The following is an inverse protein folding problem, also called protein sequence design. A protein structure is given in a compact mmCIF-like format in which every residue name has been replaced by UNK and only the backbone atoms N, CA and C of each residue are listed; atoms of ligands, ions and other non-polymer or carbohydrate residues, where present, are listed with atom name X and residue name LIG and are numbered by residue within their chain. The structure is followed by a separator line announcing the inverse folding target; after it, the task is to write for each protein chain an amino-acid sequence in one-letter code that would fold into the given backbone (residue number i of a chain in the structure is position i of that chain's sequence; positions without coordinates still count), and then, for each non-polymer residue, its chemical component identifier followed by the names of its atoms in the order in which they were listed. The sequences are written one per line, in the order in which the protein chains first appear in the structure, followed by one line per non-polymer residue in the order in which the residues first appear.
data_IF_238388483660
#
_entry.id   IF_238388483660
#
_cell.length_a   1.000
_cell.length_b   1.000
_cell.length_c   1.000
_cell.angle_alpha   90.00
_cell.angle_beta   90.00
_cell.angle_gamma   90.00
#
_symmetry.space_group_name_H-M   'P 1'
#
loop_
_entity.id
_entity.type
_entity.pdbx_description
1 polymer ?
#
# COMPACT_ATOMS: atom_id res chain seq x y z
N UNK A 1 -10.07 -13.53 9.79
CA UNK A 1 -9.29 -12.52 9.23
C UNK A 1 -10.00 -11.95 7.87
N UNK A 2 -9.46 -10.64 8.16
CA UNK A 2 -10.03 -9.57 7.23
C UNK A 2 -8.67 -8.78 6.59
N UNK A 3 -8.67 -8.95 5.32
CA UNK A 3 -7.54 -8.24 4.40
C UNK A 3 -8.01 -6.82 3.75
N UNK A 4 -7.48 -5.40 3.88
CA UNK A 4 -7.67 -4.38 3.45
C UNK A 4 -6.63 -4.30 2.77
N UNK A 5 -6.49 -3.18 1.63
CA UNK A 5 -5.40 -2.11 1.14
C UNK A 5 -5.93 -0.83 0.95
N UNK A 6 -5.31 -0.09 0.49
CA UNK A 6 -5.08 0.99 0.15
C UNK A 6 -6.24 2.21 0.86
N UNK A 7 -5.87 2.25 2.47
CA UNK A 7 -6.80 2.90 3.26
C UNK A 7 -6.39 4.61 3.02
N UNK A 8 -5.67 5.10 2.75
CA UNK A 8 -5.38 6.37 2.32
C UNK A 8 -6.21 7.24 3.23
N UNK A 9 -6.17 7.52 4.47
CA UNK A 9 -6.60 7.68 5.50
C UNK A 9 -7.93 8.13 5.07
N UNK A 10 -8.68 6.78 5.04
CA UNK A 10 -10.05 6.77 4.86
C UNK A 10 -10.67 6.65 5.90
N UNK A 11 -11.14 7.46 7.23
CA UNK A 11 -11.54 7.13 8.27
C UNK A 11 -12.87 6.91 8.16
N UNK A 12 -13.82 7.62 7.41
CA UNK A 12 -15.24 7.06 7.06
C UNK A 12 -15.23 5.63 6.73
N UNK A 13 -14.67 5.04 5.28
CA UNK A 13 -14.19 3.47 5.43
C UNK A 13 -14.08 2.60 6.50
N UNK A 14 -13.46 3.23 7.38
CA UNK A 14 -12.36 2.31 8.50
C UNK A 14 -13.88 1.81 9.54
N UNK A 15 -14.84 3.10 9.75
CA UNK A 15 -15.57 3.24 10.61
C UNK A 15 -16.60 2.03 9.96
N UNK A 16 -16.66 1.57 8.94
CA UNK A 16 -17.35 0.59 8.22
C UNK A 16 -16.97 -0.59 8.08
N UNK A 17 -16.11 -0.98 8.77
CA UNK A 17 -15.49 -2.31 9.35
C UNK A 17 -16.18 -3.29 10.08
N UNK A 18 -16.48 -4.17 9.71
CA UNK A 18 -17.39 -5.30 10.55
C UNK A 18 -16.86 -5.50 12.41
N UNK A 19 -17.16 -5.54 13.47
CA UNK A 19 -16.65 -5.87 14.18
C UNK A 19 -16.40 -7.13 14.26
N UNK A 20 -14.92 -7.36 14.84
CA UNK A 20 -14.53 -8.56 14.71
C UNK A 20 -13.27 -8.63 16.04
N UNK A 21 -13.18 -10.29 15.79
CA UNK A 21 -12.50 -10.65 17.01
C UNK A 21 -11.31 -11.20 16.54
N UNK A 22 -11.33 -11.22 14.87
CA UNK A 22 -10.31 -11.54 14.03
C UNK A 22 -9.12 -10.61 13.66
N UNK A 23 -8.05 -10.89 13.66
CA UNK A 23 -6.83 -9.76 13.13
C UNK A 23 -7.36 -9.13 11.66
N UNK A 24 -7.63 -7.94 11.57
CA UNK A 24 -7.61 -6.92 10.30
C UNK A 24 -5.82 -7.20 9.91
N UNK A 25 -5.92 -7.59 8.64
CA UNK A 25 -4.33 -7.12 7.72
C UNK A 25 -4.36 -5.91 6.79
N UNK A 26 -3.50 -5.19 6.99
CA UNK A 26 -3.77 -4.15 6.08
C UNK A 26 -2.27 -4.19 5.19
N UNK A 27 -2.85 -4.35 3.65
CA UNK A 27 -1.41 -4.56 2.98
C UNK A 27 -1.03 -2.68 2.10
N UNK A 28 -0.77 -2.34 3.74
CA UNK A 28 -0.32 -1.14 2.90
C UNK A 28 -1.30 0.19 3.00
N UNK A 29 -0.54 1.57 2.52
CA UNK A 29 -0.88 2.62 2.06
C UNK A 29 -2.14 3.45 2.98
N UNK A 30 -2.17 3.31 4.30
CA UNK A 30 -2.06 3.78 5.05
C UNK A 30 -2.45 5.64 5.20
N UNK A 31 -1.35 6.22 4.32
CA UNK A 31 -1.82 7.89 4.13
C UNK A 31 -2.03 8.05 3.27
N UNK A 32 -2.79 9.63 2.91
CA UNK A 32 -3.07 10.34 1.83
C UNK A 32 -2.02 10.96 1.41
N UNK A 33 -0.92 10.75 0.79
CA UNK A 33 -0.03 11.46 0.43
C UNK A 33 -0.51 12.83 -0.86
N UNK A 34 -1.35 12.04 -1.59
CA UNK A 34 -1.93 12.71 -2.81
C UNK A 34 -3.01 12.23 -3.55
N UNK A 35 -4.53 12.29 -3.04
CA UNK A 35 -5.51 11.56 -4.28
C UNK A 35 -5.51 12.87 -5.08
N UNK A 36 -4.95 11.95 -6.36
CA UNK A 36 -4.87 12.78 -7.58
C UNK A 36 -6.32 12.77 -8.43
N UNK A 37 -7.72 12.19 -7.72
CA UNK A 37 -8.86 12.07 -8.12
C UNK A 37 -9.66 13.16 -7.62
N UNK A 38 -9.74 13.41 -6.25
CA UNK A 38 -9.41 14.29 -5.56
C UNK A 38 -9.04 15.83 -5.34
N UNK A 39 -8.13 16.05 -5.56
CA UNK A 39 -7.19 17.18 -5.29
C UNK A 39 -6.58 16.93 -3.27
N UNK A 40 -6.82 15.89 -2.70
CA UNK A 40 -6.76 15.83 -1.43
C UNK A 40 -5.58 15.22 -1.11
N UNK A 41 -5.18 15.00 0.18
CA UNK A 41 -3.97 14.79 1.11
C UNK A 41 -3.05 15.69 1.46
N UNK A 42 -1.25 15.07 1.81
CA UNK A 42 -0.88 15.71 2.72
C UNK A 42 -0.15 16.90 2.21
N UNK A 43 0.28 16.54 0.33
CA UNK A 43 0.81 17.32 -0.54
C UNK A 43 0.08 18.39 -0.59
N UNK A 44 -1.93 18.66 -0.39
CA UNK A 44 -2.72 19.61 -0.41
C UNK A 44 -2.40 21.01 0.82
N UNK A 45 -2.18 20.05 2.03
CA UNK A 45 -1.72 21.22 3.03
C UNK A 45 -0.57 21.47 3.17
N UNK A 46 0.35 20.74 2.82
CA UNK A 46 1.68 21.82 2.84
C UNK A 46 1.70 22.69 1.75
N UNK A 47 1.72 22.23 0.58
CA UNK A 47 1.86 23.04 -0.29
C UNK A 47 1.12 23.72 -1.11
N UNK A 48 -0.94 23.68 -0.62
CA UNK A 48 -1.54 24.58 -1.08
C UNK A 48 -2.41 24.22 -2.70
N UNK A 49 -3.55 24.27 -2.54
CA UNK A 49 -4.64 23.62 -3.62
C UNK A 49 -3.77 24.46 -4.92
N UNK A 50 -3.51 25.47 -5.36
CA UNK A 50 -2.99 25.75 -6.56
C UNK A 50 -1.56 25.28 -7.10
N UNK A 51 -1.03 24.41 -6.42
CA UNK A 51 0.54 23.61 -6.70
C UNK A 51 0.06 22.34 -7.07
N UNK A 52 -0.80 21.94 -5.95
CA UNK A 52 -1.38 20.14 -5.98
C UNK A 52 -2.37 20.42 -7.45
N UNK A 53 -2.84 20.86 -7.70
CA UNK A 53 -3.73 21.21 -8.96
C UNK A 53 -2.57 21.29 -10.52
N UNK A 54 -1.72 21.74 -10.36
CA UNK A 54 -0.73 21.76 -11.31
C UNK A 54 0.33 20.35 -11.19
N UNK A 55 0.54 19.95 -10.24
CA UNK A 55 1.15 18.52 -9.97
C UNK A 55 0.13 17.43 -10.78
N UNK A 56 -0.95 17.85 -10.37
CA UNK A 56 -2.47 16.73 -10.85
C UNK A 56 -2.30 17.16 -12.23
N UNK A 57 -2.79 18.17 -13.23
CA UNK A 57 -2.02 18.28 -14.45
C UNK A 57 -1.18 18.18 -15.39
N UNK A 58 0.23 18.40 -14.47
CA UNK A 58 1.44 17.73 -15.19
C UNK A 58 1.16 16.45 -14.82
N UNK A 59 0.80 15.56 -14.27
CA UNK A 59 0.65 14.71 -14.18
C UNK A 59 -0.32 13.73 -15.57
N UNK A 60 -1.29 14.37 -15.57
CA UNK A 60 -2.67 14.02 -16.83
C UNK A 60 -1.70 14.12 -18.40
N UNK A 61 -1.40 15.05 -18.32
CA UNK A 61 -0.58 15.20 -19.56
C UNK A 61 0.85 14.60 -19.96
N UNK A 62 1.31 14.02 -18.70
CA UNK A 62 2.76 12.60 -18.62
C UNK A 62 3.97 13.77 -18.81
N UNK A 63 3.47 15.13 -17.94
CA UNK A 63 5.03 16.28 -18.28
C UNK A 63 5.80 15.85 -16.99
N UNK A 64 6.90 14.63 -17.55
CA UNK A 64 7.65 14.25 -16.13
C UNK A 64 8.64 15.36 -16.04
N UNK A 65 8.90 15.97 -16.60
CA UNK A 65 10.46 17.22 -16.71
C UNK A 65 9.84 18.45 -15.91
N UNK A 66 8.70 18.94 -15.97
CA UNK A 66 8.28 19.90 -15.45
C UNK A 66 7.53 19.55 -14.11
N UNK A 67 7.13 18.38 -13.98
CA UNK A 67 6.52 18.15 -12.27
C UNK A 67 7.65 17.57 -11.25
N UNK A 68 8.86 17.81 -12.15
CA UNK A 68 9.98 17.19 -11.44
C UNK A 68 10.50 19.00 -10.56
N UNK A 69 10.44 19.54 -11.80
CA UNK A 69 11.00 21.08 -11.22
C UNK A 69 9.83 21.66 -10.28
N UNK A 70 8.78 21.52 -10.36
CA UNK A 70 8.13 21.81 -9.78
C UNK A 70 8.11 21.28 -8.31
N UNK A 71 8.32 20.14 -8.31
CA UNK A 71 8.95 19.35 -7.09
C UNK A 71 9.85 19.98 -6.44
N UNK A 72 10.82 20.04 -6.90
CA UNK A 72 12.36 20.49 -6.55
C UNK A 72 11.83 22.49 -6.20
N UNK A 73 11.30 23.44 -7.00
CA UNK A 73 11.17 24.52 -6.17
C UNK A 73 10.08 24.79 -5.29
N UNK A 74 9.34 23.90 -4.84
CA UNK A 74 8.33 23.95 -3.85
C UNK A 74 8.96 23.65 -2.81
N UNK A 75 10.33 23.24 -2.78
CA UNK A 75 10.79 22.37 -1.33
C UNK A 75 12.13 23.66 -1.48
N UNK A 76 12.12 24.26 -2.32
CA UNK A 76 13.34 25.76 -2.81
C UNK A 76 13.61 26.82 -1.09
N UNK A 77 12.08 27.64 -0.93
CA UNK A 77 12.66 28.08 -0.23
C UNK A 77 12.69 28.23 1.50
N UNK A 78 11.82 26.74 2.09
CA UNK A 78 12.10 26.65 3.05
C UNK A 78 12.13 24.81 3.23
N UNK A 79 12.91 23.93 2.49
CA UNK A 79 12.80 22.68 2.78
C UNK A 79 13.17 21.49 4.18
N UNK A 80 13.44 22.10 4.44
CA UNK A 80 13.55 21.88 6.58
C UNK A 80 12.27 22.01 7.04
N UNK A 81 11.60 23.19 6.90
CA UNK A 81 10.40 23.14 7.74
C UNK A 81 9.35 23.03 6.34
N UNK A 82 9.17 22.75 5.22
CA UNK A 82 8.09 22.01 4.96
C UNK A 82 8.36 20.48 4.76
N UNK A 83 9.60 19.92 4.93
CA UNK A 83 10.13 18.10 5.42
C UNK A 83 9.34 17.99 6.62
N UNK A 84 9.30 19.09 8.13
CA UNK A 84 8.99 18.86 8.68
C UNK A 84 7.17 18.96 9.00
N UNK A 85 6.55 19.76 8.68
CA UNK A 85 5.19 19.88 7.89
C UNK A 85 4.91 18.44 7.57
N UNK A 86 5.22 17.68 6.82
CA UNK A 86 5.22 16.86 6.00
C UNK A 86 5.24 15.71 6.84
N UNK A 87 5.73 15.47 8.02
CA UNK A 87 5.85 14.46 8.67
C UNK A 87 5.39 14.68 10.11
N UNK A 88 4.34 15.63 10.46
CA UNK A 88 3.97 16.43 11.56
C UNK A 88 2.34 16.11 10.80
N UNK A 89 1.93 15.83 9.59
CA UNK A 89 1.30 15.47 8.88
C UNK A 89 0.65 13.98 8.66
N UNK A 90 1.55 13.58 8.31
CA UNK A 90 2.13 11.98 8.44
C UNK A 90 1.87 11.26 9.67
N UNK A 91 2.29 11.75 10.81
CA UNK A 91 2.23 11.71 12.34
C UNK A 91 0.83 11.43 12.74
N UNK A 92 0.07 12.74 12.36
CA UNK A 92 -1.54 12.90 12.39
C UNK A 92 -2.02 11.73 12.01
N UNK A 93 -1.89 12.03 10.53
CA UNK A 93 -3.08 10.76 9.87
C UNK A 93 -2.86 9.11 9.98
N UNK A 94 -1.72 8.85 10.86
CA UNK A 94 -1.30 7.62 11.49
C UNK A 94 -2.20 7.42 13.06
N UNK A 95 -2.13 8.85 13.79
CA UNK A 95 -2.59 8.56 14.69
C UNK A 95 -4.34 8.39 15.00
N UNK A 96 -4.75 9.33 13.52
CA UNK A 96 -6.50 9.32 13.30
C UNK A 96 -6.90 8.31 12.98
N UNK A 97 -5.94 7.11 12.01
CA UNK A 97 -6.34 5.97 11.63
C UNK A 97 -6.29 4.95 12.80
N UNK A 98 -5.23 5.12 13.70
CA UNK A 98 -5.39 4.14 14.75
C UNK A 98 -6.38 4.43 15.48
N UNK A 99 -6.89 5.44 16.07
CA UNK A 99 -7.70 5.91 17.26
C UNK A 99 -9.10 5.23 16.46
N UNK A 100 -9.24 5.31 15.32
CA UNK A 100 -10.59 4.47 14.59
C UNK A 100 -10.63 3.10 14.65
N UNK A 101 -9.21 2.62 14.56
CA UNK A 101 -8.70 1.10 14.81
C UNK A 101 -8.30 0.64 16.13
N UNK A 102 -8.80 1.31 17.01
CA UNK A 102 -8.62 0.79 18.32
C UNK A 102 -9.07 -0.33 19.25
N UNK A 103 -10.01 -0.55 18.74
CA UNK A 103 -10.78 -1.70 19.09
C UNK A 103 -10.77 -3.04 18.18
N UNK A 104 -9.64 -2.98 17.55
CA UNK A 104 -8.93 -4.28 16.59
C UNK A 104 -7.87 -4.65 17.30
N UNK A 105 -7.56 -6.47 16.57
CA UNK A 105 -6.00 -6.46 16.25
C UNK A 105 -5.41 -6.33 14.85
N UNK A 106 -4.59 -5.45 14.91
CA UNK A 106 -3.95 -4.98 13.28
C UNK A 106 -2.62 -5.31 12.96
N UNK A 107 -2.91 -6.14 12.02
CA UNK A 107 -1.43 -6.86 11.41
C UNK A 107 -1.69 -5.76 9.61
N UNK A 108 0.01 -5.00 9.77
CA UNK A 108 -0.17 -3.85 9.01
C UNK A 108 1.53 -4.34 8.16
N UNK A 109 1.57 -4.23 6.95
CA UNK A 109 2.98 -4.18 6.33
C UNK A 109 2.92 -2.37 5.53
N UNK A 110 3.99 -2.03 4.99
CA UNK A 110 4.23 -0.46 4.45
C UNK A 110 3.46 -0.62 3.33
N UNK A 111 3.10 0.50 2.75
CA UNK A 111 2.64 0.33 0.98
C UNK A 111 4.13 1.45 0.38
N UNK A 112 3.68 2.09 -0.79
CA UNK A 112 4.43 3.11 -1.45
C UNK A 112 4.36 4.22 -0.72
N UNK A 113 3.71 4.96 -0.23
CA UNK A 113 3.54 6.02 -0.04
C UNK A 113 3.60 5.77 2.12
N UNK A 114 3.83 5.02 2.75
CA UNK A 114 4.12 5.17 4.25
C UNK A 114 5.27 5.27 4.30
N UNK A 115 5.28 6.10 6.20
CA UNK A 115 6.56 6.11 6.50
C UNK A 115 7.19 5.67 7.93
N UNK A 116 7.55 4.16 7.57
CA UNK A 116 7.85 3.03 8.37
C UNK A 116 8.48 3.64 9.61
N UNK A 117 9.44 4.58 9.56
CA UNK A 117 10.07 5.66 10.63
C UNK A 117 8.77 5.93 11.57
N UNK A 118 7.95 6.82 10.77
CA UNK A 118 7.12 7.74 11.80
C UNK A 118 6.29 6.92 12.10
N UNK A 119 5.30 5.38 11.25
CA UNK A 119 4.87 4.13 11.47
C UNK A 119 5.37 4.12 13.42
N UNK A 120 6.52 3.29 12.72
CA UNK A 120 7.10 2.77 14.28
C UNK A 120 6.86 3.57 15.50
N UNK A 121 7.13 5.13 15.48
CA UNK A 121 7.07 5.86 16.25
C UNK A 121 5.95 6.27 17.41
N UNK A 122 4.62 5.72 16.36
CA UNK A 122 3.12 6.49 16.97
C UNK A 122 2.52 5.25 16.61
N UNK A 123 3.10 3.95 16.28
CA UNK A 123 1.68 2.60 16.52
C UNK A 123 1.45 2.67 17.63
N UNK A 124 -0.01 2.06 17.62
CA UNK A 124 -0.31 1.86 19.14
C UNK A 124 -0.29 0.24 19.50
N UNK A 125 -0.41 -0.35 20.66
CA UNK A 125 -0.18 -1.58 21.20
C UNK A 125 -0.97 -2.66 20.57
N UNK A 126 -2.50 -2.38 20.31
CA UNK A 126 -2.89 -3.08 19.10
C UNK A 126 -2.75 -3.45 17.46
N UNK A 127 -1.99 -2.28 17.48
CA UNK A 127 -1.10 -2.46 15.51
C UNK A 127 0.29 -3.14 15.44
N UNK A 128 0.55 -3.95 14.88
CA UNK A 128 2.19 -4.71 14.80
C UNK A 128 2.69 -4.71 13.73
N UNK A 129 3.95 -4.14 13.35
CA UNK A 129 4.36 -4.39 11.78
C UNK A 129 4.40 -5.94 11.97
N UNK A 130 3.84 -6.75 10.40
CA UNK A 130 4.69 -8.17 10.50
C UNK A 130 5.33 -7.94 9.43
N UNK A 131 6.07 -6.61 8.40
CA UNK A 131 6.77 -6.79 7.29
C UNK A 131 8.26 -7.80 7.91
N UNK A 132 8.30 -8.08 6.45
CA UNK A 132 9.52 -9.69 6.42
C UNK A 132 8.96 -10.77 7.43
N UNK A 133 8.14 -11.09 7.93
CA UNK A 133 7.56 -11.95 8.98
C UNK A 133 6.59 -13.10 8.49
N UNK A 134 6.58 -14.54 9.15
CA UNK A 134 5.85 -15.65 8.64
C UNK A 134 4.68 -15.41 10.33
N UNK A 135 3.21 -15.02 10.12
CA UNK A 135 2.21 -15.96 10.87
C UNK A 135 1.79 -16.46 10.83
N UNK A 136 1.47 -17.24 11.93
CA UNK A 136 0.98 -18.69 11.97
C UNK A 136 -0.59 -18.11 12.15
N UNK A 137 -1.68 -18.47 11.26
CA UNK A 137 -3.25 -18.11 11.50
C UNK A 137 -4.15 -19.44 11.03
N UNK A 138 -4.89 -19.96 11.98
CA UNK A 138 -5.23 -21.32 12.19
C UNK A 138 -4.55 -22.69 11.51
N UNK A 139 -4.50 -22.82 10.44
CA UNK A 139 -3.80 -23.82 9.54
C UNK A 139 -2.70 -23.41 9.31
N UNK A 140 -3.28 -22.29 8.54
CA UNK A 140 -2.18 -21.67 7.55
C UNK A 140 -0.71 -20.75 8.05
N UNK A 141 0.43 -20.70 7.09
CA UNK A 141 1.37 -20.10 7.47
C UNK A 141 0.98 -18.72 6.83
N UNK A 142 1.31 -17.71 7.21
CA UNK A 142 0.96 -16.04 6.40
C UNK A 142 2.59 -15.53 6.39
N UNK A 143 3.42 -15.21 4.86
CA UNK A 143 4.31 -14.28 4.83
C UNK A 143 3.93 -12.82 4.32
N UNK A 144 4.70 -11.81 4.68
CA UNK A 144 4.70 -10.72 4.53
C UNK A 144 5.84 -9.52 4.50
N UNK A 145 5.65 -9.52 3.14
CA UNK A 145 6.93 -8.13 2.24
C UNK A 145 6.04 -7.28 2.15
N UNK A 146 6.05 -5.91 2.69
CA UNK A 146 5.71 -5.05 2.37
C UNK A 146 6.76 -3.77 1.49
N UNK A 147 6.37 -2.58 1.07
CA UNK A 147 7.15 -1.86 0.60
C UNK A 147 6.51 -1.58 -0.99
N UNK A 148 6.34 -0.39 -1.44
CA UNK A 148 6.10 -0.18 -2.63
C UNK A 148 7.51 -0.69 -3.83
N UNK A 149 7.07 -0.70 -4.90
CA UNK A 149 7.68 -0.67 -6.14
C UNK A 149 8.57 0.45 -6.39
N UNK A 150 10.00 0.22 -6.80
CA UNK A 150 10.50 1.87 -7.17
C UNK A 150 10.14 2.63 -8.59
N UNK A 151 10.00 3.72 -8.19
CA UNK A 151 9.58 4.46 -9.45
C UNK A 151 10.42 5.84 -9.24
N UNK A 152 10.16 6.89 -10.20
CA UNK A 152 11.66 7.97 -11.02
C UNK A 152 11.09 8.87 -9.64
N UNK A 153 9.99 8.94 -9.01
CA UNK A 153 9.04 9.72 -8.00
C UNK A 153 9.78 9.86 -6.50
N UNK A 154 10.53 8.54 -6.00
CA UNK A 154 10.99 7.51 -4.71
C UNK A 154 10.09 8.26 -3.50
N UNK A 155 8.85 7.45 -3.67
CA UNK A 155 7.88 7.82 -2.49
C UNK A 155 8.48 7.05 -1.16
N UNK A 156 8.25 7.54 -0.23
CA UNK A 156 8.85 7.08 1.07
C UNK A 156 9.20 5.47 1.55
N UNK A 157 7.58 4.83 1.05
CA UNK A 157 7.83 3.67 1.20
C UNK A 157 8.45 2.78 0.30
N UNK A 158 9.24 2.93 -1.11
CA UNK A 158 9.78 2.79 -2.02
C UNK A 158 11.25 1.76 -1.35
N UNK A 159 11.21 0.53 -1.88
CA UNK A 159 12.29 0.01 -1.46
C UNK A 159 12.92 -0.79 -2.73
N UNK A 160 14.41 -1.13 -2.91
CA UNK A 160 14.18 -1.68 -4.42
C UNK A 160 14.32 -3.08 -4.32
N UNK A 161 14.13 -3.70 -5.56
CA UNK A 161 14.04 -5.03 -6.10
C UNK A 161 14.53 -6.22 -5.35
N UNK A 162 15.71 -5.69 -5.13
CA UNK A 162 17.04 -6.71 -4.41
C UNK A 162 16.95 -6.70 -2.84
N UNK A 163 15.96 -5.31 -2.39
CA UNK A 163 15.95 -5.33 -0.81
C UNK A 163 14.28 -6.37 -0.80
N UNK A 164 13.63 -6.67 -1.54
CA UNK A 164 12.13 -6.88 -1.70
C UNK A 164 13.05 -8.07 -1.86
N UNK A 165 13.32 -8.91 -2.78
CA UNK A 165 13.94 -10.03 -2.97
C UNK A 165 14.64 -10.80 -1.31
N UNK A 166 15.23 -10.38 -0.75
CA UNK A 166 16.04 -10.66 0.51
C UNK A 166 15.16 -10.85 1.03
N UNK A 167 13.63 -9.97 1.55
CA UNK A 167 12.60 -10.32 2.20
C UNK A 167 11.59 -11.46 2.28
N UNK A 168 11.80 -11.37 0.60
CA UNK A 168 10.81 -13.33 -0.04
C UNK A 168 11.75 -14.05 0.73
N UNK A 169 12.95 -14.29 0.22
CA UNK A 169 13.79 -15.03 0.59
C UNK A 169 13.56 -15.91 2.15
N UNK A 170 13.37 -14.83 3.19
CA UNK A 170 12.79 -15.33 4.16
C UNK A 170 11.32 -15.96 4.46
N UNK A 171 10.62 -15.94 3.16
CA UNK A 171 9.52 -16.27 3.50
C UNK A 171 8.70 -17.44 2.95
N UNK A 172 9.81 -18.41 2.62
CA UNK A 172 9.76 -19.50 2.19
C UNK A 172 8.88 -20.53 2.62
N UNK A 173 8.15 -21.55 2.27
CA UNK A 173 6.82 -22.49 2.90
C UNK A 173 5.98 -21.74 3.51
N UNK A 174 5.29 -20.77 3.01
CA UNK A 174 4.27 -20.18 3.13
C UNK A 174 2.81 -20.72 2.25
N UNK A 175 1.87 -20.45 3.38
CA UNK A 175 0.51 -20.87 2.37
C UNK A 175 0.18 -19.77 1.63
N UNK A 176 0.39 -18.38 1.99
CA UNK A 176 -0.17 -17.22 1.96
C UNK A 176 0.95 -16.59 1.58
N UNK A 177 1.53 -15.50 0.61
CA UNK A 177 1.97 -14.18 0.80
C UNK A 177 0.88 -13.06 0.53
N UNK A 178 1.72 -12.31 1.30
CA UNK A 178 0.78 -11.10 1.29
C UNK A 178 1.80 -10.19 1.03
N UNK A 179 1.91 -9.11 0.09
CA UNK A 179 2.69 -7.81 0.01
C UNK A 179 1.53 -6.56 -0.52
N UNK A 180 2.29 -5.43 -1.06
CA UNK A 180 1.41 -4.24 -0.97
C UNK A 180 1.52 -4.10 -2.74
N UNK A 181 2.33 -4.32 -3.52
CA UNK A 181 2.33 -4.23 -4.49
C UNK A 181 2.01 -5.65 -5.24
N UNK A 182 1.58 -6.26 -6.30
CA UNK A 182 1.00 -7.08 -7.20
C UNK A 182 2.56 -7.36 -7.90
N UNK A 183 2.34 -8.89 -7.97
CA UNK A 183 3.21 -9.96 -9.05
C UNK A 183 3.64 -9.19 -10.24
N UNK A 184 4.50 -8.54 -11.05
CA UNK A 184 4.81 -8.18 -11.97
C UNK A 184 4.00 -9.03 -13.64
N UNK A 185 2.78 -8.86 -13.62
CA UNK A 185 1.81 -9.31 -14.79
C UNK A 185 1.08 -8.66 -15.20
N UNK A 186 0.41 -8.11 -16.57
CA UNK A 186 -0.16 -7.42 -17.47
C UNK A 186 -1.85 -7.07 -16.72
N UNK A 187 -1.72 -8.22 -16.55
CA UNK A 187 -3.24 -8.14 -16.22
C UNK A 187 -3.77 -7.69 -14.80
N UNK A 188 -2.87 -7.79 -13.58
CA UNK A 188 -2.75 -7.36 -12.56
C UNK A 188 -2.67 -5.76 -12.16
N UNK A 189 -1.19 -5.87 -13.28
CA UNK A 189 -0.38 -4.06 -13.45
C UNK A 189 -1.35 -2.73 -14.25
N UNK A 190 -2.34 -3.59 -14.87
CA UNK A 190 -2.73 -2.44 -16.12
C UNK A 190 -3.88 -1.43 -15.47
N UNK A 191 -4.05 -0.61 -14.76
CA UNK A 191 -5.34 0.03 -14.11
C UNK A 191 -6.53 0.26 -15.68
N UNK A 192 -7.46 0.12 -15.65
CA UNK A 192 -8.67 0.24 -16.78
C UNK A 192 -9.14 2.01 -16.74
N UNK A 193 -8.60 2.75 -15.58
CA UNK A 193 -9.52 4.09 -15.47
C UNK A 193 -8.11 4.79 -16.11
N UNK A 194 -7.45 4.85 -15.88
CA UNK A 194 -6.00 5.50 -16.68
C UNK A 194 -5.42 4.91 -17.78
N UNK A 195 -5.82 3.84 -18.41
CA UNK A 195 -4.92 2.67 -19.31
C UNK A 195 -3.68 2.78 -19.22
N UNK A 196 -3.26 2.99 -17.69
CA UNK A 196 -1.41 2.78 -17.91
C UNK A 196 -1.09 1.54 -17.10
N UNK A 197 0.27 1.19 -17.27
CA UNK A 197 0.97 0.08 -17.08
C UNK A 197 1.63 0.08 -15.79
N UNK A 198 0.76 -0.44 -14.10
CA UNK A 198 1.42 0.49 -12.90
C UNK A 198 2.63 -0.40 -12.70
N UNK A 199 3.54 -0.59 -11.99
CA UNK A 199 4.49 -1.29 -11.34
C UNK A 199 3.93 -2.67 -10.69
N UNK A 200 4.79 -3.37 -10.78
CA UNK A 200 4.75 -4.61 -9.99
C UNK A 200 5.92 -5.61 -9.68
N UNK A 201 6.31 -6.79 -9.01
CA UNK A 201 7.56 -6.62 -8.35
C UNK A 201 7.97 -8.19 -9.28
N UNK A 202 8.65 -7.96 -10.61
CA UNK A 202 9.42 -9.32 -10.95
C UNK A 202 9.51 -10.46 -10.05
N UNK A 203 10.78 -9.85 -9.02
CA UNK A 203 10.76 -11.03 -7.71
C UNK A 203 9.79 -12.04 -7.44
N UNK A 204 8.19 -10.87 -7.11
CA UNK A 204 7.43 -11.87 -6.75
C UNK A 204 7.01 -13.03 -7.38
N UNK A 205 6.31 -12.47 -9.19
CA UNK A 205 6.01 -13.08 -9.49
C UNK A 205 7.10 -14.68 -9.86
N UNK A 206 8.69 -14.63 -9.96
CA UNK A 206 9.38 -15.39 -9.82
C UNK A 206 9.63 -16.35 -7.92
N UNK A 207 9.30 -15.86 -7.10
CA UNK A 207 8.44 -16.26 -5.59
C UNK A 207 7.59 -17.44 -6.07
N UNK A 208 6.67 -16.73 -6.55
CA UNK A 208 4.96 -17.69 -6.91
C UNK A 208 5.54 -18.63 -7.59
N UNK A 209 5.90 -18.76 -8.99
CA UNK A 209 6.17 -19.25 -9.70
C UNK A 209 7.15 -20.79 -9.07
N UNK A 210 8.03 -20.41 -8.04
CA UNK A 210 8.86 -21.79 -7.69
C UNK A 210 8.37 -22.05 -6.58
N UNK A 211 7.43 -21.10 -5.19
CA UNK A 211 7.15 -21.96 -4.17
C UNK A 211 5.75 -21.97 -4.36
N UNK A 212 4.87 -21.67 -5.12
CA UNK A 212 3.60 -22.10 -5.30
C UNK A 212 2.82 -21.84 -4.01
N UNK A 213 3.02 -20.88 -3.51
CA UNK A 213 1.65 -20.18 -2.30
C UNK A 213 0.15 -20.55 -2.42
N UNK A 214 -0.39 -21.31 -1.87
CA UNK A 214 -2.18 -20.88 -2.23
C UNK A 214 -3.03 -19.90 -2.96
N UNK A 215 -2.25 -18.94 -2.24
CA UNK A 215 -2.72 -17.86 -1.96
C UNK A 215 -1.50 -16.72 -2.13
N UNK A 216 -1.74 -15.49 -3.31
CA UNK A 216 -0.90 -13.90 -3.10
C UNK A 216 -1.90 -13.48 -3.58
N UNK A 217 -1.90 -12.49 -1.74
CA UNK A 217 -2.75 -10.98 -1.43
C UNK A 217 -2.37 -10.09 -1.56
N UNK A 218 -2.39 -8.80 -2.27
CA UNK A 218 -1.68 -7.16 -2.42
C UNK A 218 -3.37 -6.44 -2.72
N UNK A 219 -2.50 -5.31 -2.72
CA UNK A 219 -3.40 -4.12 -3.57
C UNK A 219 -2.43 -2.95 -4.43
N UNK A 220 -2.15 -1.82 -4.17
CA UNK A 220 -1.28 -1.14 -4.90
C UNK A 220 -2.19 -0.62 -5.94
N UNK A 221 -2.46 -1.29 -6.88
CA UNK A 221 -3.07 -1.16 -8.33
C UNK A 221 -4.81 -0.93 -8.05
N UNK A 222 -5.27 0.42 -8.32
CA UNK A 222 -6.59 0.53 -7.51
C UNK A 222 -7.75 0.18 -8.55
N UNK A 223 -7.54 0.15 -9.81
CA UNK A 223 -8.62 -0.61 -10.56
C UNK A 223 -7.89 -1.43 -11.72
N UNK A 224 -7.13 -2.39 -11.61
CA UNK A 224 -6.78 -3.53 -12.35
C UNK A 224 -7.64 -3.90 -13.30
N UNK A 225 -7.06 -4.39 -14.17
CA UNK A 225 -7.75 -5.17 -15.32
C UNK A 225 -8.52 -6.72 -15.02
N UNK A 226 -8.04 -7.20 -14.26
CA UNK A 226 -8.24 -8.58 -13.40
C UNK A 226 -7.78 -8.14 -12.17
N UNK A 227 -8.83 -8.61 -11.19
CA UNK A 227 -8.61 -8.52 -9.90
C UNK A 227 -8.76 -9.66 -9.25
N UNK A 228 -8.24 -11.22 -10.14
CA UNK A 228 -7.68 -12.22 -9.62
C UNK A 228 -6.92 -12.87 -11.19
N UNK A 229 -6.20 -13.32 -10.76
CA UNK A 229 -5.07 -14.20 -11.81
C UNK A 229 -4.70 -15.50 -11.07
N UNK A 230 -4.10 -16.45 -11.78
CA UNK A 230 -3.98 -17.75 -11.81
C UNK A 230 -2.21 -17.73 -12.43
N UNK A 231 -1.62 -17.80 -11.20
CA UNK A 231 0.15 -18.24 -11.87
C UNK A 231 0.19 -19.55 -10.96
N UNK A 232 0.17 -20.75 -11.91
CA UNK A 232 0.65 -21.81 -11.72
C UNK A 232 0.11 -22.68 -10.75
N UNK A 233 -0.03 -23.11 -9.71
CA UNK A 233 -1.59 -23.25 -8.82
C UNK A 233 -1.68 -22.30 -7.64
N UNK A 234 -1.32 -20.88 -8.03
CA UNK A 234 -1.39 -20.05 -6.86
C UNK A 234 -2.21 -18.94 -7.44
N UNK A 235 -3.54 -18.52 -6.44
CA UNK A 235 -4.49 -17.70 -6.68
C UNK A 235 -3.96 -16.04 -6.46
N UNK A 236 -3.57 -15.53 -7.46
CA UNK A 236 -3.47 -14.26 -7.07
C UNK A 236 -4.27 -13.17 -6.94
N UNK A 237 -4.55 -11.94 -5.84
CA UNK A 237 -5.90 -11.78 -5.72
C UNK A 237 -5.19 -10.36 -5.01
N UNK A 238 -6.38 -9.00 -5.90
CA UNK A 238 -5.92 -7.82 -5.22
C UNK A 238 -7.42 -7.70 -4.58
N UNK A 239 -6.87 -7.34 -2.95
CA UNK A 239 -8.23 -7.06 -2.18
C UNK A 239 -8.68 -6.09 -2.10
N UNK A 240 -8.53 -4.76 -3.13
CA UNK A 240 -9.03 -4.16 -3.28
C UNK A 240 -8.66 -2.50 -3.16
N UNK A 241 -9.48 -1.30 -3.41
CA UNK A 241 -8.72 -0.16 -2.79
C UNK A 241 -9.95 0.29 -1.63
N UNK A 242 -10.02 -0.16 -0.79
CA UNK A 242 -10.70 0.09 0.60
C UNK A 242 -10.94 1.81 0.72
N UNK A 243 -10.51 2.63 0.47
CA UNK A 243 -10.74 4.36 0.71
C UNK A 243 -12.37 4.11 -0.22
N UNK A 244 -12.03 3.77 -1.28
CA UNK A 244 -13.20 3.90 -2.42
C UNK A 244 -14.12 3.29 -2.69
N UNK A 245 -14.25 1.77 -1.92
CA UNK A 245 -15.68 0.97 -2.21
C UNK A 245 -15.74 0.28 -0.93
N UNK A 246 -14.83 0.16 0.31
CA UNK A 246 -15.06 -0.06 2.04
C UNK A 246 -14.80 -1.81 1.10
N UNK A 247 -14.59 -2.30 0.30
CA UNK A 247 -14.36 -3.52 0.00
C UNK A 247 -13.21 -4.17 0.64
N UNK A 248 -13.44 -5.64 1.66
CA UNK A 248 -12.36 -6.39 2.47
C UNK A 248 -12.77 -7.75 2.08
N UNK A 249 -11.32 -8.59 1.79
CA UNK A 249 -11.47 -9.96 1.58
C UNK A 249 -11.41 -10.73 2.76
N UNK A 250 -12.22 -11.98 3.53
CA UNK A 250 -12.32 -12.63 4.36
C UNK A 250 -12.04 -14.13 3.98
N UNK A 251 -11.03 -14.04 4.86
CA UNK A 251 -10.02 -15.26 4.62
C UNK A 251 -10.71 -16.88 4.38
N UNK A 252 -12.05 -16.43 5.05
CA UNK A 252 -12.72 -18.10 5.46
C UNK A 252 -13.83 -17.83 3.94
N UNK A 253 -14.06 -17.22 3.16
CA UNK A 253 -14.79 -16.98 2.10
C UNK A 253 -13.85 -17.25 0.59
N UNK A 254 -12.18 -17.79 0.68
CA UNK A 254 -11.56 -18.21 -0.03
C UNK A 254 -11.85 -19.71 -0.16
N UNK A 255 -11.75 -20.51 -1.05
CA UNK A 255 -11.93 -21.98 -1.26
C UNK A 255 -10.02 -22.55 -1.57
N UNK A 256 -9.47 -22.38 -0.11
CA UNK A 256 -7.93 -22.68 -0.14
C UNK A 256 -7.40 -24.27 0.04
#
# INVERSE_FOLDING_TARGET
MLFISDVHHGLDSLKLLPKTKEPIVILGDLINWIDYRNGDGIAKDVFGDANLNRLIELRKDHNFDERKNLWQDLFSDDPDGKQQKIEDAIERQYLEVFDVLKDYEVWMIPGNVDSLKIFESVKTSNVTNVDGQIHKYKDNKIGFAGGGVPTPIKARGEISEEDFEVKLNKLIDVDIICTHAPPLVDELIIDVITNKKEQGWESLNKFIRIHQPKLSLFGDVHQPKATEWIIGKTICMNVGYFRANNHYLELSSIDI
#
